data_IF_199001390898
#
_entry.id   IF_199001390898
#
_cell.length_a   1.000
_cell.length_b   1.000
_cell.length_c   1.000
_cell.angle_alpha   90.00
_cell.angle_beta   90.00
_cell.angle_gamma   90.00
#
_symmetry.space_group_name_H-M   'P 1'
#
loop_
_entity.id
_entity.type
_entity.pdbx_description
1 polymer ?
#
# COMPACT_ATOMS: atom_id res chain seq x y z
N UNK A 1 -14.85 -0.14 18.88
CA UNK A 1 -14.78 -1.14 17.78
C UNK A 1 -13.28 -1.08 17.44
N UNK A 2 -12.75 -2.04 17.30
CA UNK A 2 -11.13 -2.15 17.44
C UNK A 2 -10.85 -2.77 15.89
N UNK A 3 -10.09 -2.17 15.06
CA UNK A 3 -9.44 -2.86 13.92
C UNK A 3 -7.93 -3.10 14.19
N UNK A 4 -7.70 -4.47 13.82
CA UNK A 4 -6.15 -4.89 14.12
C UNK A 4 -5.98 -5.58 12.81
N UNK A 5 -4.54 -5.20 12.36
CA UNK A 5 -3.90 -5.60 11.34
C UNK A 5 -2.76 -6.32 11.73
N UNK A 6 -2.92 -7.46 11.05
CA UNK A 6 -1.82 -8.54 10.84
C UNK A 6 -0.80 -8.65 9.65
N UNK A 7 0.26 -8.49 9.97
CA UNK A 7 1.00 -8.38 8.40
C UNK A 7 2.63 -9.33 9.23
N UNK A 8 2.91 -9.97 8.15
CA UNK A 8 4.18 -11.12 7.94
C UNK A 8 5.38 -10.43 8.37
N UNK A 9 6.34 -10.64 8.28
CA UNK A 9 7.67 -10.06 8.72
C UNK A 9 8.05 -9.37 7.49
N UNK A 10 7.60 -9.89 5.79
CA UNK A 10 8.11 -9.09 4.86
C UNK A 10 7.17 -7.69 4.84
N UNK A 11 6.17 -8.04 5.02
CA UNK A 11 5.08 -6.51 5.12
C UNK A 11 5.49 -5.92 6.82
N UNK A 12 5.65 -6.00 7.53
CA UNK A 12 6.14 -5.32 8.30
C UNK A 12 7.66 -4.56 8.35
N UNK A 13 8.60 -5.19 7.27
CA UNK A 13 10.09 -4.72 7.50
C UNK A 13 10.00 -3.13 7.27
N UNK A 14 9.85 -3.34 5.34
CA UNK A 14 9.49 -1.94 5.02
C UNK A 14 8.52 -0.78 5.88
N UNK A 15 8.22 -1.02 6.74
CA UNK A 15 7.36 0.15 7.28
C UNK A 15 7.98 0.65 8.41
N UNK A 16 8.32 -0.47 9.23
CA UNK A 16 9.51 -0.58 10.02
C UNK A 16 10.66 0.52 10.02
N UNK A 17 10.93 0.33 8.76
CA UNK A 17 12.65 1.52 8.10
C UNK A 17 11.74 2.08 7.96
N UNK A 18 10.61 2.88 7.06
CA UNK A 18 9.93 4.10 6.79
C UNK A 18 9.67 4.75 8.26
N UNK A 19 9.29 4.30 9.25
CA UNK A 19 9.10 4.92 10.73
C UNK A 19 10.34 5.21 11.10
N UNK A 20 11.06 4.27 11.39
CA UNK A 20 12.97 4.96 11.87
C UNK A 20 13.50 5.95 10.99
N UNK A 21 13.44 5.86 9.75
CA UNK A 21 13.82 6.75 8.97
C UNK A 21 12.95 8.43 9.50
N UNK A 22 11.62 8.08 9.54
CA UNK A 22 11.04 9.57 9.95
C UNK A 22 10.86 9.63 11.46
N UNK A 23 11.24 9.36 12.11
CA UNK A 23 11.76 9.10 13.70
C UNK A 23 10.74 9.06 14.34
N UNK A 24 9.64 8.28 13.97
CA UNK A 24 8.37 7.56 14.37
C UNK A 24 7.99 6.50 14.74
N UNK A 25 7.08 6.14 15.01
CA UNK A 25 6.21 4.55 15.45
C UNK A 25 5.57 3.99 13.91
N UNK A 26 6.08 2.67 13.93
CA UNK A 26 5.36 2.00 12.79
C UNK A 26 3.59 2.30 12.84
N UNK A 27 2.81 2.29 13.99
CA UNK A 27 1.56 2.96 14.24
C UNK A 27 1.47 4.35 13.64
N UNK A 28 2.32 5.19 13.70
CA UNK A 28 2.12 6.78 13.28
C UNK A 28 1.77 6.51 11.83
N UNK A 29 3.04 5.82 11.07
CA UNK A 29 2.89 6.04 9.37
C UNK A 29 1.63 5.15 8.88
N UNK A 30 1.08 4.01 9.94
CA UNK A 30 -0.31 3.07 9.25
C UNK A 30 -1.42 4.13 9.66
N UNK A 31 -1.82 5.03 10.78
CA UNK A 31 -2.35 5.78 10.86
C UNK A 31 -2.14 7.16 9.94
N UNK A 32 -1.38 8.00 10.00
CA UNK A 32 -1.30 8.45 8.77
C UNK A 32 -1.50 8.26 7.09
N UNK A 33 -1.33 7.51 7.11
CA UNK A 33 -1.83 6.59 5.92
C UNK A 33 -3.46 6.29 5.51
N UNK A 34 -3.62 6.15 6.57
CA UNK A 34 -5.51 5.36 6.22
C UNK A 34 -5.80 7.09 6.87
N UNK A 35 -5.65 8.01 7.37
CA UNK A 35 -6.09 9.39 7.27
C UNK A 35 -5.78 10.05 5.81
N UNK A 36 -4.87 10.08 5.28
CA UNK A 36 -4.43 10.28 3.88
C UNK A 36 -5.25 9.97 2.60
N UNK A 37 -5.59 8.69 2.90
CA UNK A 37 -6.67 7.50 1.96
C UNK A 37 -7.85 8.19 2.33
N UNK A 38 -8.72 8.62 3.58
CA UNK A 38 -9.66 8.72 4.16
C UNK A 38 -10.35 10.33 3.40
N UNK A 39 -9.01 11.19 3.77
CA UNK A 39 -8.87 12.05 3.63
C UNK A 39 -9.81 12.96 1.57
N UNK A 40 -8.37 11.47 0.96
CA UNK A 40 -8.68 11.74 -0.47
C UNK A 40 -10.21 11.34 -0.84
N UNK A 41 -10.59 9.77 -0.14
CA UNK A 41 -12.16 9.71 -0.30
C UNK A 41 -13.09 10.76 -0.22
N UNK A 42 -12.99 11.51 0.60
CA UNK A 42 -14.01 12.76 1.22
C UNK A 42 -14.06 14.12 0.13
N UNK A 43 -12.55 14.23 -0.34
CA UNK A 43 -12.26 15.16 -1.25
C UNK A 43 -13.39 14.91 -2.48
N UNK A 44 -13.49 13.40 -3.27
CA UNK A 44 -14.35 13.50 -4.02
C UNK A 44 -15.70 13.54 -2.98
N UNK A 45 -16.39 13.85 -2.51
CA UNK A 45 -17.87 14.15 -1.78
C UNK A 45 -18.12 15.64 -1.63
N UNK A 46 -17.00 16.07 -1.53
CA UNK A 46 -17.28 17.58 -1.27
C UNK A 46 -17.19 18.52 -2.46
N UNK A 47 -16.39 18.47 -3.25
CA UNK A 47 -15.95 19.17 -4.56
C UNK A 47 -16.93 18.34 -5.57
N UNK A 48 -17.84 19.24 -6.19
CA UNK A 48 -18.66 19.05 -7.72
C UNK A 48 -19.64 17.91 -7.44
N UNK A 49 -20.49 18.74 -8.34
CA UNK A 49 -21.78 17.83 -8.34
C UNK A 49 -21.98 16.78 -9.66
N UNK A 50 -22.69 16.17 -10.07
CA UNK A 50 -22.69 14.99 -10.97
C UNK A 50 -21.99 14.88 -12.58
N UNK A 51 -22.06 15.88 -12.56
CA UNK A 51 -21.19 16.18 -13.68
C UNK A 51 -19.54 16.02 -14.10
N UNK A 52 -18.73 15.59 -12.89
CA UNK A 52 -17.57 15.91 -12.84
C UNK A 52 -16.70 14.66 -13.39
N UNK A 53 -16.89 14.40 -14.42
CA UNK A 53 -16.74 12.71 -15.34
C UNK A 53 -15.66 12.35 -14.54
N UNK A 54 -13.91 13.09 -14.35
CA UNK A 54 -12.57 12.60 -13.85
C UNK A 54 -12.91 12.02 -12.37
N UNK A 55 -14.06 12.58 -11.15
CA UNK A 55 -14.21 12.02 -10.49
C UNK A 55 -14.81 10.77 -10.35
N UNK A 56 -15.87 10.53 -11.01
CA UNK A 56 -16.33 8.90 -11.09
C UNK A 56 -15.40 8.06 -11.39
N UNK A 57 -14.36 8.64 -11.93
CA UNK A 57 -13.63 7.34 -12.59
C UNK A 57 -12.44 7.29 -11.47
N UNK A 58 -11.83 8.67 -10.88
CA UNK A 58 -11.37 8.36 -9.58
C UNK A 58 -11.92 7.14 -8.40
N UNK A 59 -12.81 7.83 -7.84
CA UNK A 59 -13.63 6.89 -6.66
C UNK A 59 -13.73 5.24 -7.27
N UNK A 60 -13.64 4.87 -8.46
CA UNK A 60 -14.11 3.38 -9.24
C UNK A 60 -12.84 3.06 -9.49
N UNK A 61 -11.76 3.69 -9.70
CA UNK A 61 -10.45 3.01 -9.71
C UNK A 61 -9.74 2.94 -7.86
N UNK A 62 -10.15 3.96 -7.34
CA UNK A 62 -9.54 3.74 -5.73
C UNK A 62 -10.50 2.35 -5.20
N UNK A 63 -11.86 2.25 -5.42
CA UNK A 63 -12.58 1.06 -4.78
C UNK A 63 -12.15 0.02 -5.65
N UNK A 64 -11.65 -0.19 -6.60
CA UNK A 64 -11.32 -1.17 -7.62
C UNK A 64 -9.79 -1.76 -7.24
N UNK A 65 -9.13 -0.55 -6.66
CA UNK A 65 -7.48 -0.55 -5.84
C UNK A 65 -7.98 -1.75 -4.78
N UNK A 66 -8.94 -1.04 -3.85
CA UNK A 66 -9.40 -1.97 -2.71
C UNK A 66 -9.69 -3.15 -2.71
N UNK A 67 -10.63 -3.39 -3.72
CA UNK A 67 -11.20 -4.73 -3.99
C UNK A 67 -10.19 -5.59 -4.73
N UNK A 68 -9.35 -5.45 -5.37
CA UNK A 68 -7.68 -5.84 -6.08
C UNK A 68 -7.16 -6.01 -4.87
N UNK A 69 -6.69 -5.40 -4.13
CA UNK A 69 -5.69 -5.76 -3.01
C UNK A 69 -6.18 -6.41 -2.19
N UNK A 70 -7.41 -6.78 -1.63
CA UNK A 70 -8.12 -7.92 -0.67
C UNK A 70 -8.16 -8.65 -1.37
N UNK A 71 -8.29 -8.89 -2.90
CA UNK A 71 -7.57 -10.11 -3.49
C UNK A 71 -6.41 -10.60 -3.57
N UNK A 72 -5.65 -9.82 -3.55
CA UNK A 72 -3.73 -10.01 -4.03
C UNK A 72 -3.40 -10.23 -2.76
N UNK A 73 -3.71 -10.15 -1.46
CA UNK A 73 -3.34 -10.10 -0.09
C UNK A 73 -3.66 -11.58 0.22
N UNK A 74 -4.05 -12.50 -0.22
CA UNK A 74 -3.70 -14.04 -0.06
C UNK A 74 -2.96 -14.67 -0.90
N UNK A 75 -1.90 -13.90 -2.19
CA UNK A 75 -1.79 -15.19 -2.93
C UNK A 75 -0.38 -14.10 -3.04
N UNK A 76 -0.17 -12.67 -2.61
CA UNK A 76 0.95 -12.12 -3.39
C UNK A 76 1.28 -10.86 -2.33
N UNK A 77 2.60 -10.60 -1.83
CA UNK A 77 2.97 -9.31 -1.18
C UNK A 77 2.16 -7.89 -1.75
N UNK A 78 1.63 -7.15 -1.10
CA UNK A 78 1.32 -5.27 -1.56
C UNK A 78 2.79 -5.21 -2.12
N UNK A 79 2.66 -4.13 -3.03
CA UNK A 79 4.05 -3.85 -4.26
C UNK A 79 4.86 -3.21 -2.95
N UNK A 80 4.75 -2.50 -1.66
CA UNK A 80 5.51 -1.42 -1.49
C UNK A 80 6.17 -2.33 -0.23
N UNK A 81 5.82 -4.24 -0.11
CA UNK A 81 6.65 -4.95 0.88
C UNK A 81 7.24 -6.46 -0.46
N UNK A 82 6.81 -6.10 -1.68
CA UNK A 82 7.41 -6.82 -2.84
C UNK A 82 8.59 -6.18 -3.25
N UNK A 83 8.59 -4.84 -3.08
CA UNK A 83 10.00 -4.04 -3.37
C UNK A 83 11.07 -4.36 -2.43
N UNK A 84 10.48 -4.69 -1.16
CA UNK A 84 11.32 -4.08 0.32
C UNK A 84 12.04 -5.39 0.14
N UNK A 85 12.50 -7.06 -0.72
CA UNK A 85 13.54 -7.28 -1.24
C UNK A 85 13.94 -7.23 -2.73
N UNK A 86 13.85 -6.14 -3.31
CA UNK A 86 14.27 -6.08 -5.06
C UNK A 86 15.54 -5.57 -4.85
N UNK A 87 15.86 -6.40 -4.89
CA UNK A 87 17.90 -6.92 -5.38
C UNK A 87 18.57 -5.84 -6.17
N UNK A 88 17.88 -4.83 -6.50
CA UNK A 88 18.16 -3.43 -7.37
C UNK A 88 18.32 -2.63 -6.14
N UNK A 89 18.36 -2.50 -5.19
CA UNK A 89 18.75 -0.74 -4.41
C UNK A 89 20.49 -1.80 -3.58
N UNK A 90 20.78 -2.00 -2.94
CA UNK A 90 22.40 -2.17 -2.78
C UNK A 90 23.17 -4.05 -3.91
N UNK A 91 23.77 -3.41 -4.36
CA UNK A 91 24.51 -4.68 -5.09
C UNK A 91 25.16 -6.32 -4.30
N UNK A 92 24.45 -7.06 -4.38
CA UNK A 92 25.03 -8.12 -4.02
C UNK A 92 24.15 -9.39 -4.35
N UNK A 93 24.40 -10.27 -5.10
CA UNK A 93 23.72 -11.60 -5.42
C UNK A 93 24.09 -12.90 -4.38
N UNK A 94 22.98 -13.17 -3.67
CA UNK A 94 22.83 -14.70 -3.14
C UNK A 94 21.48 -15.47 -3.00
N UNK A 95 21.74 -16.43 -2.70
CA UNK A 95 21.02 -17.62 -3.74
C UNK A 95 19.64 -17.54 -3.26
N UNK A 96 19.11 -16.95 -2.53
CA UNK A 96 17.49 -17.65 -2.09
C UNK A 96 16.36 -16.95 -1.82
N UNK A 97 16.38 -15.99 -3.28
CA UNK A 97 15.09 -15.34 -4.05
C UNK A 97 14.12 -15.69 -3.51
N UNK A 98 12.81 -14.56 -2.71
CA UNK A 98 11.52 -14.59 -2.67
C UNK A 98 10.97 -14.74 -4.02
N UNK A 99 10.18 -15.43 -4.60
CA UNK A 99 9.82 -15.52 -5.60
C UNK A 99 8.79 -14.39 -6.11
N UNK A 100 9.22 -13.35 -7.17
CA UNK A 100 8.52 -12.24 -7.66
C UNK A 100 7.12 -12.30 -8.16
N UNK A 101 6.22 -11.08 -7.52
CA UNK A 101 4.93 -10.90 -7.66
C UNK A 101 4.95 -11.25 -8.91
N UNK A 102 3.66 -12.14 -9.41
CA UNK A 102 2.80 -12.08 -10.68
C UNK A 102 2.23 -11.06 -10.88
N UNK A 103 2.13 -9.72 -10.37
CA UNK A 103 1.63 -8.77 -10.57
C UNK A 103 2.51 -7.39 -10.95
N UNK A 104 3.42 -7.59 -10.44
CA UNK A 104 5.00 -6.36 -10.93
C UNK A 104 4.83 -6.63 -12.44
N UNK A 105 3.98 -5.49 -12.98
CA UNK A 105 4.38 -5.25 -14.80
C UNK A 105 3.59 -4.32 -14.58
N UNK A 106 4.57 -3.17 -15.16
CA UNK A 106 4.62 -1.29 -15.12
C UNK A 106 4.01 -1.41 -16.37
#
# INVERSE_FOLDING_TARGET
>A
MTIKLHLDHAEYAPIERAAAAFGCQPEDLVYAAVNLYMLRLGSFTEQCGPECKKMFTDYETMKAGVLNMKLARKDNLPLWADSAGSVHNYEGLGPDQSARSKKAIY
#
